data_IF_707353220096
#
_entry.id   IF_707353220096
#
_cell.length_a   1.000
_cell.length_b   1.000
_cell.length_c   1.000
_cell.angle_alpha   90.00
_cell.angle_beta   90.00
_cell.angle_gamma   90.00
#
_symmetry.space_group_name_H-M   'P 1'
#
loop_
_entity.id
_entity.type
_entity.pdbx_description
1 polymer ?
#
# COMPACT_ATOMS: atom_id res chain seq x y z
N UNK A 1 12.21 -11.82 -21.78
CA UNK A 1 10.81 -11.78 -20.60
C UNK A 1 11.47 -11.14 -19.48
N UNK A 2 10.24 -10.11 -18.95
CA UNK A 2 10.71 -9.57 -17.15
C UNK A 2 10.91 -10.82 -16.31
N UNK A 3 11.76 -10.46 -15.58
CA UNK A 3 11.82 -11.36 -14.33
C UNK A 3 10.84 -11.04 -13.35
N UNK A 4 9.99 -12.08 -12.45
CA UNK A 4 8.58 -11.99 -11.60
C UNK A 4 9.66 -10.46 -10.91
N UNK A 5 10.23 -10.01 -9.85
CA UNK A 5 9.91 -8.89 -9.68
C UNK A 5 10.02 -7.51 -10.60
N UNK A 6 10.32 -7.92 -11.42
CA UNK A 6 10.22 -6.75 -12.24
C UNK A 6 8.58 -6.60 -12.51
N UNK A 7 8.10 -7.60 -13.07
CA UNK A 7 6.60 -7.76 -13.37
C UNK A 7 5.67 -7.08 -12.38
N UNK A 8 6.04 -7.29 -10.61
CA UNK A 8 5.58 -7.14 -9.15
C UNK A 8 5.97 -5.43 -9.32
N UNK A 9 7.06 -4.78 -9.79
CA UNK A 9 7.23 -4.11 -9.55
C UNK A 9 6.94 -2.56 -10.96
N UNK A 10 6.52 -3.27 -11.65
CA UNK A 10 5.46 -2.74 -12.83
C UNK A 10 4.07 -2.87 -12.67
N UNK A 11 3.60 -3.36 -11.65
CA UNK A 11 2.11 -3.45 -11.37
C UNK A 11 2.16 -2.73 -10.50
N UNK A 12 3.25 -2.50 -9.38
CA UNK A 12 2.88 -1.79 -8.40
C UNK A 12 3.01 0.03 -8.58
N UNK A 13 3.80 -0.11 -9.83
CA UNK A 13 3.33 1.29 -10.36
C UNK A 13 2.72 1.61 -11.19
N UNK A 14 2.34 0.89 -11.51
CA UNK A 14 0.28 1.01 -12.65
C UNK A 14 -0.83 0.93 -11.58
N UNK A 15 -0.54 0.26 -10.05
CA UNK A 15 -1.64 0.47 -9.72
C UNK A 15 -1.68 1.75 -9.09
N UNK A 16 -0.37 2.60 -8.81
CA UNK A 16 0.29 3.90 -8.23
C UNK A 16 -0.83 4.76 -8.82
N UNK A 17 -0.38 4.52 -10.37
CA UNK A 17 -0.85 5.36 -11.21
C UNK A 17 -2.20 5.75 -11.46
N UNK A 18 -3.04 4.62 -11.39
CA UNK A 18 -4.52 4.21 -11.37
C UNK A 18 -5.13 4.54 -9.55
N UNK A 19 -4.60 4.31 -9.07
CA UNK A 19 -4.88 4.92 -7.60
C UNK A 19 -4.88 6.35 -7.69
N UNK A 20 -3.94 7.03 -8.51
CA UNK A 20 -3.94 8.58 -8.46
C UNK A 20 -5.49 8.95 -9.43
N UNK A 21 -5.40 8.45 -10.50
CA UNK A 21 -6.70 8.54 -11.69
C UNK A 21 -7.98 8.89 -10.87
N UNK A 22 -7.90 8.07 -9.86
CA UNK A 22 -9.40 7.31 -9.30
C UNK A 22 -9.39 8.20 -8.14
N UNK A 23 -8.55 9.01 -6.96
CA UNK A 23 -7.93 10.05 -6.67
C UNK A 23 -9.04 11.36 -7.34
N UNK A 24 -8.16 11.36 -8.39
CA UNK A 24 -8.50 12.77 -8.89
C UNK A 24 -10.10 12.89 -9.65
N UNK A 25 -10.54 11.32 -9.89
CA UNK A 25 -11.68 11.77 -10.19
C UNK A 25 -13.11 11.26 -9.06
N UNK A 26 -12.59 11.48 -8.08
CA UNK A 26 -13.45 11.42 -6.58
C UNK A 26 -13.32 9.58 -6.03
N UNK A 27 -13.34 9.07 -6.63
CA UNK A 27 -13.51 7.39 -6.56
C UNK A 27 -12.59 7.43 -5.44
N UNK A 28 -12.97 7.39 -4.18
CA UNK A 28 -11.93 7.29 -2.94
C UNK A 28 -11.81 5.76 -2.31
N UNK A 29 -12.68 4.94 -2.56
CA UNK A 29 -12.83 3.90 -2.47
C UNK A 29 -12.04 3.12 -3.04
N UNK A 30 -12.07 3.05 -4.05
CA UNK A 30 -10.87 2.91 -5.32
C UNK A 30 -9.41 2.74 -5.44
N UNK A 31 -9.14 4.35 -4.97
CA UNK A 31 -8.05 5.06 -4.41
C UNK A 31 -7.57 4.11 -3.67
N UNK A 32 -8.07 3.69 -2.54
CA UNK A 32 -7.61 3.16 -1.19
C UNK A 32 -7.08 1.75 -1.55
N UNK A 33 -8.43 1.31 -2.36
CA UNK A 33 -8.15 -0.36 -2.32
C UNK A 33 -6.80 -0.28 -3.17
N UNK A 34 -6.34 0.22 -4.63
CA UNK A 34 -5.50 0.32 -5.48
C UNK A 34 -3.95 0.82 -4.80
N UNK A 35 -4.09 1.70 -4.46
CA UNK A 35 -3.44 2.08 -3.27
C UNK A 35 -2.68 1.08 -2.36
N UNK A 36 -3.44 0.29 -1.78
CA UNK A 36 -2.72 -0.92 -1.09
C UNK A 36 -2.03 -1.83 -1.72
N UNK A 37 -2.88 -2.04 -2.86
CA UNK A 37 -2.41 -3.18 -4.00
C UNK A 37 -0.97 -3.08 -4.82
N UNK A 38 -0.94 -1.60 -4.80
CA UNK A 38 0.30 -1.01 -4.72
C UNK A 38 1.57 -1.50 -3.85
N UNK A 39 1.19 -1.01 -2.75
CA UNK A 39 2.41 -1.48 -1.56
C UNK A 39 2.52 -3.03 -1.77
N UNK A 40 1.27 -4.27 -2.03
CA UNK A 40 1.85 -5.32 -1.43
C UNK A 40 2.42 -5.80 -3.22
N UNK A 41 1.98 -5.20 -4.12
CA UNK A 41 3.27 -5.63 -5.21
C UNK A 41 4.56 -5.49 -5.10
N UNK A 42 4.81 -4.37 -4.49
CA UNK A 42 6.11 -3.83 -4.40
C UNK A 42 6.86 -4.26 -3.19
N UNK A 43 6.47 -4.68 -2.13
CA UNK A 43 6.46 -5.88 -1.38
C UNK A 43 7.33 -6.93 -1.75
N UNK A 44 5.95 -7.67 -2.48
CA UNK A 44 6.38 -8.85 -3.32
C UNK A 44 7.52 -8.64 -4.23
N UNK A 45 8.17 -7.72 -4.49
CA UNK A 45 9.13 -7.57 -5.74
C UNK A 45 10.33 -7.78 -4.65
N UNK A 46 10.54 -6.93 -3.71
CA UNK A 46 11.61 -7.38 -2.38
C UNK A 46 11.28 -8.65 -2.04
N UNK A 47 10.35 -9.11 -1.70
CA UNK A 47 10.40 -10.26 -0.90
C UNK A 47 10.90 -11.46 -2.40
N UNK A 48 10.47 -11.67 -3.75
CA UNK A 48 11.07 -12.26 -4.35
C UNK A 48 12.32 -12.56 -4.66
N UNK A 49 12.90 -10.95 -4.40
CA UNK A 49 14.64 -10.99 -4.24
C UNK A 49 15.74 -11.79 -3.26
N UNK A 50 14.79 -12.24 -2.53
CA UNK A 50 14.76 -12.70 -1.10
C UNK A 50 15.13 -14.38 -0.83
N UNK A 51 13.64 -14.74 -2.08
CA UNK A 51 12.70 -15.87 -1.71
C UNK A 51 12.49 -16.48 -3.14
N UNK A 52 12.45 -17.75 -3.62
CA UNK A 52 11.60 -18.33 -4.62
C UNK A 52 9.78 -18.46 -3.78
N UNK A 53 10.18 -18.89 -3.11
CA UNK A 53 8.31 -19.81 -2.44
C UNK A 53 7.51 -18.17 -2.36
N UNK A 54 6.30 -18.65 -2.86
CA UNK A 54 5.24 -17.63 -2.77
C UNK A 54 4.88 -17.78 -1.75
N UNK A 55 4.47 -16.38 -1.02
CA UNK A 55 3.21 -16.17 -0.14
C UNK A 55 1.94 -16.11 -0.53
N UNK A 56 0.73 -16.49 -0.47
CA UNK A 56 -0.73 -16.59 -0.78
C UNK A 56 -1.38 -15.91 0.21
N UNK A 57 -0.67 -15.06 1.45
CA UNK A 57 -1.18 -14.66 2.43
C UNK A 57 -0.98 -12.85 2.02
N UNK A 58 -1.79 -12.38 1.90
CA UNK A 58 -2.12 -11.05 1.29
C UNK A 58 -2.23 -10.11 3.13
N UNK A 59 -1.46 -10.17 3.53
CA UNK A 59 -1.10 -9.21 5.05
C UNK A 59 0.30 -8.39 4.50
N UNK A 60 -0.02 -7.05 4.48
CA UNK A 60 1.19 -6.38 4.50
C UNK A 60 2.17 -6.46 5.55
N UNK A 61 1.70 -6.33 6.74
CA UNK A 61 2.73 -6.36 7.53
C UNK A 61 3.60 -7.14 7.92
N UNK A 62 3.03 -8.65 7.61
CA UNK A 62 4.24 -9.74 7.28
C UNK A 62 5.00 -9.61 6.14
N UNK A 63 3.99 -8.71 4.69
CA UNK A 63 4.90 -9.06 3.87
C UNK A 63 5.88 -7.81 3.47
N UNK A 64 6.51 -6.75 4.84
CA UNK A 64 6.98 -6.22 5.03
C UNK A 64 7.98 -6.16 5.96
N UNK A 65 7.55 -7.02 6.57
CA UNK A 65 8.57 -8.11 7.60
C UNK A 65 9.85 -9.13 6.54
N UNK A 66 8.52 -10.23 5.90
CA UNK A 66 9.15 -10.87 5.04
C UNK A 66 10.29 -10.39 4.03
N UNK A 67 9.83 -9.58 3.20
CA UNK A 67 10.88 -8.93 1.97
C UNK A 67 11.77 -7.84 3.23
N UNK A 68 11.73 -8.22 4.05
CA UNK A 68 12.98 -7.22 4.70
C UNK A 68 12.90 -5.69 4.03
N UNK A 69 11.89 -5.19 3.97
CA UNK A 69 11.98 -3.91 3.47
C UNK A 69 12.45 -2.93 4.69
N UNK A 70 11.95 -2.91 5.70
CA UNK A 70 12.64 -1.82 6.85
C UNK A 70 14.05 -2.19 6.72
N UNK A 71 14.49 -2.91 6.43
CA UNK A 71 16.50 -3.42 6.70
C UNK A 71 16.70 -2.80 5.31
N UNK A 72 16.27 -2.52 4.69
CA UNK A 72 16.99 -1.87 3.27
C UNK A 72 16.64 -0.28 3.16
N UNK A 73 15.47 0.34 4.29
CA UNK A 73 15.42 1.44 4.19
C UNK A 73 16.83 2.23 4.75
N UNK A 74 16.81 3.66 4.74
CA UNK A 74 17.51 4.16 5.53
C UNK A 74 17.18 4.11 7.46
N UNK A 75 18.21 3.79 8.27
CA UNK A 75 18.16 3.44 9.56
C UNK A 75 17.13 4.96 10.17
N UNK A 76 17.34 6.09 9.36
CA UNK A 76 16.34 7.32 10.07
C UNK A 76 15.53 7.50 9.68
N UNK A 77 14.58 6.31 8.29
CA UNK A 77 13.23 6.31 8.46
C UNK A 77 12.96 4.79 8.45
N UNK A 78 13.59 4.22 9.21
CA UNK A 78 12.73 2.69 9.69
C UNK A 78 11.83 2.92 10.30
N UNK A 79 11.47 3.82 11.72
CA UNK A 79 10.18 4.39 12.52
C UNK A 79 9.27 4.83 11.69
N UNK A 80 9.40 5.65 10.73
CA UNK A 80 8.28 6.31 9.91
C UNK A 80 7.80 5.21 9.18
N UNK A 81 9.05 4.08 8.41
CA UNK A 81 7.68 3.15 7.32
C UNK A 81 7.46 1.97 8.89
N UNK A 82 7.69 2.11 9.65
CA UNK A 82 7.10 0.66 10.67
C UNK A 82 5.55 1.42 10.96
N UNK A 83 5.72 2.64 11.06
CA UNK A 83 4.20 3.15 11.60
C UNK A 83 3.22 3.20 10.13
N UNK A 84 3.86 3.44 9.23
CA UNK A 84 3.30 3.71 7.89
C UNK A 84 2.71 1.96 7.51
N UNK A 85 3.27 1.42 8.12
CA UNK A 85 2.34 -0.22 7.54
C UNK A 85 2.25 -0.66 8.27
N UNK A 86 1.97 -0.44 9.75
CA UNK A 86 1.22 -0.37 10.63
C UNK A 86 -0.52 0.45 10.68
N UNK A 87 -0.37 1.35 9.58
CA UNK A 87 -1.62 2.32 9.41
C UNK A 87 -2.39 1.44 8.26
N UNK A 88 -1.45 1.09 7.05
CA UNK A 88 -2.21 0.31 6.43
C UNK A 88 -2.32 -0.75 6.33
N UNK A 89 -1.67 -1.60 7.27
CA UNK A 89 -2.41 -2.76 7.44
C UNK A 89 -3.69 -2.76 8.22
N UNK A 90 -3.86 -1.93 9.08
CA UNK A 90 -5.19 -1.86 9.73
C UNK A 90 -6.46 -1.49 8.89
N UNK A 91 -5.74 -0.52 7.88
CA UNK A 91 -7.14 0.33 6.81
C UNK A 91 -7.13 -1.13 5.40
N UNK A 92 -5.97 -1.37 5.41
CA UNK A 92 -6.14 -1.91 4.19
C UNK A 92 -6.49 -3.33 4.27
N UNK A 93 -7.15 -4.47 3.61
CA UNK A 93 -7.90 -5.74 3.49
C UNK A 93 -7.50 -6.24 1.95
N UNK A 94 -7.07 -7.71 1.35
CA UNK A 94 -7.47 -7.94 -0.05
C UNK A 94 -8.54 -7.68 -0.35
N UNK A 95 -9.52 -8.36 0.55
CA UNK A 95 -11.06 -8.61 0.21
C UNK A 95 -12.08 -7.28 -0.07
N UNK A 96 -11.28 -6.20 0.09
CA UNK A 96 -12.14 -5.13 0.15
C UNK A 96 -12.84 -4.92 -1.34
N UNK A 97 -11.94 -5.82 -2.28
CA UNK A 97 -12.45 -5.56 -3.88
C UNK A 97 -14.05 -6.53 -3.95
N UNK A 98 -14.54 -7.19 -3.02
CA UNK A 98 -15.57 -7.83 -3.14
C UNK A 98 -16.61 -6.93 -2.41
N UNK A 99 -16.40 -6.13 -1.50
CA UNK A 99 -16.78 -4.60 -0.75
C UNK A 99 -17.68 -3.97 -1.66
N UNK A 100 -18.76 -3.57 -0.95
CA UNK A 100 -19.41 -2.28 -1.77
C UNK A 100 -18.94 -1.00 -1.02
N UNK A 101 -19.27 0.06 -1.31
CA UNK A 101 -18.77 1.27 -0.77
C UNK A 101 -18.86 1.36 0.25
N UNK A 102 -20.59 1.14 0.27
CA UNK A 102 -20.89 1.14 2.15
C UNK A 102 -19.79 0.08 2.72
N UNK A 103 -19.88 -1.13 2.82
CA UNK A 103 -19.36 -1.91 3.55
C UNK A 103 -18.14 -1.20 3.86
N UNK A 104 -17.40 -0.59 2.78
CA UNK A 104 -16.04 0.02 3.17
C UNK A 104 -15.51 1.04 4.34
N UNK A 105 -16.99 1.48 4.03
CA UNK A 105 -16.94 2.83 4.71
C UNK A 105 -17.62 2.94 5.64
N UNK A 106 -18.53 1.45 6.14
CA UNK A 106 -18.84 0.93 7.45
C UNK A 106 -17.53 0.52 8.37
N UNK A 107 -16.65 -0.32 7.96
CA UNK A 107 -15.25 -0.82 8.07
C UNK A 107 -14.38 0.54 8.98
N UNK A 108 -14.53 1.69 7.80
CA UNK A 108 -13.60 2.35 8.15
C UNK A 108 -14.44 3.57 9.41
N UNK A 109 -15.25 3.17 9.46
CA UNK A 109 -15.81 4.07 10.92
C UNK A 109 -16.12 2.84 11.80
N UNK A 110 -15.67 2.22 11.88
CA UNK A 110 -15.71 0.59 12.52
C UNK A 110 -14.15 0.83 13.41
N UNK A 111 -13.11 1.30 12.80
CA UNK A 111 -12.08 1.21 13.00
C UNK A 111 -11.46 2.93 13.26
N UNK A 112 -12.73 4.00 13.58
CA UNK A 112 -12.44 5.26 13.44
C UNK A 112 -11.53 6.01 12.41
N UNK A 113 -11.12 5.51 11.33
CA UNK A 113 -10.76 6.13 10.50
C UNK A 113 -10.92 7.58 10.34
N UNK A 114 -12.50 7.89 10.21
CA UNK A 114 -12.48 9.47 10.54
C UNK A 114 -12.24 10.35 11.18
N UNK A 115 -11.69 9.41 12.57
CA UNK A 115 -11.20 10.41 13.47
C UNK A 115 -9.82 11.47 13.11
N UNK A 116 -9.28 10.55 12.50
CA UNK A 116 -8.06 11.27 12.01
C UNK A 116 -8.51 12.21 10.74
N UNK A 117 -9.65 12.88 10.15
CA UNK A 117 -10.41 13.65 9.60
C UNK A 117 -11.43 14.26 9.80
N UNK A 118 -11.47 14.79 11.26
CA UNK A 118 -13.29 15.58 11.60
C UNK A 118 -12.89 16.19 10.08
N UNK A 119 -14.21 16.68 10.05
CA UNK A 119 -15.48 17.22 8.94
C UNK A 119 -15.66 16.39 7.65
N UNK A 120 -16.62 17.85 7.01
CA UNK A 120 -16.75 17.68 5.79
C UNK A 120 -16.19 16.33 4.64
N UNK A 121 -14.93 16.22 4.74
CA UNK A 121 -13.99 15.37 3.25
C UNK A 121 -13.32 14.21 4.43
N UNK A 122 -13.64 13.65 4.96
CA UNK A 122 -13.08 12.92 5.99
C UNK A 122 -12.79 11.67 4.86
N UNK A 123 -13.92 11.07 3.98
CA UNK A 123 -13.10 10.03 2.97
C UNK A 123 -12.63 10.41 1.79
N UNK A 124 -12.23 11.70 1.66
CA UNK A 124 -11.15 11.68 0.87
C UNK A 124 -9.71 11.91 1.28
N UNK A 125 -9.92 12.54 2.57
CA UNK A 125 -8.60 12.52 3.63
C UNK A 125 -8.15 10.86 3.51
N UNK A 126 -8.85 9.76 4.47
CA UNK A 126 -8.40 8.74 4.22
C UNK A 126 -7.92 8.00 2.65
N UNK A 127 -8.67 8.54 1.46
CA UNK A 127 -8.30 7.86 0.69
C UNK A 127 -6.44 8.41 0.14
N UNK A 128 -6.78 10.08 0.06
CA UNK A 128 -5.42 10.78 0.68
C UNK A 128 -4.20 10.08 1.32
N UNK A 129 -4.86 9.54 2.53
CA UNK A 129 -3.13 8.77 3.31
C UNK A 129 -3.08 7.59 2.70
N UNK A 130 -3.47 6.54 2.28
CA UNK A 130 -3.53 5.92 1.52
C UNK A 130 -2.81 5.53 0.32
N UNK A 131 -3.14 6.72 -0.06
CA UNK A 131 -2.53 7.26 -1.93
C UNK A 131 -0.85 7.86 -1.02
N UNK A 132 -0.51 8.54 -0.40
CA UNK A 132 0.70 9.00 0.08
C UNK A 132 1.48 8.00 0.51
N UNK A 133 0.97 7.13 1.47
CA UNK A 133 1.27 5.55 1.81
C UNK A 133 2.09 5.04 1.28
N UNK A 134 1.32 4.54 -0.31
CA UNK A 134 1.71 3.72 -1.46
C UNK A 134 2.80 4.89 -2.08
N UNK A 135 2.56 6.17 -2.21
CA UNK A 135 4.05 6.48 -3.21
C UNK A 135 5.14 6.53 -2.36
N UNK A 136 4.80 6.81 -0.44
CA UNK A 136 6.20 6.82 0.04
C UNK A 136 7.02 5.14 0.16
N UNK A 137 6.42 4.37 0.04
CA UNK A 137 6.56 2.76 -0.45
C UNK A 137 6.99 2.65 -1.52
N UNK A 138 6.58 3.13 -2.52
CA UNK A 138 6.90 2.27 -3.94
C UNK A 138 8.49 3.13 -4.35
N UNK A 139 7.90 4.72 -3.98
CA UNK A 139 9.28 5.74 -4.05
C UNK A 139 10.35 5.75 -3.86
N UNK A 140 10.14 4.80 -2.37
CA UNK A 140 11.41 5.17 -1.49
C UNK A 140 11.95 3.55 -2.08
N UNK A 141 11.53 2.64 -2.14
CA UNK A 141 11.49 1.54 -2.52
C UNK A 141 12.21 1.59 -4.12
N UNK A 142 11.83 1.65 -4.77
CA UNK A 142 12.74 2.01 -6.62
C UNK A 142 13.58 2.50 -6.29
N UNK A 143 14.04 3.63 -5.53
CA UNK A 143 15.48 4.32 -5.58
C UNK A 143 16.18 3.75 -4.57
N UNK A 144 16.01 2.60 -4.06
CA UNK A 144 16.72 2.00 -3.02
C UNK A 144 17.55 0.69 -4.09
N UNK A 145 15.74 0.26 -4.87
CA UNK A 145 16.10 -1.08 -5.79
C UNK A 145 17.64 -0.65 -7.09
N UNK A 146 17.13 0.61 -7.76
CA UNK A 146 18.38 1.01 -8.48
C UNK A 146 19.60 1.48 -8.35
N UNK A 147 19.63 1.31 -6.80
CA UNK A 147 21.19 1.76 -6.51
C UNK A 147 22.05 0.10 -5.97
N UNK A 148 20.88 -0.93 -6.52
CA UNK A 148 21.60 -1.94 -6.19
C UNK A 148 21.86 -3.22 -7.03
#
# INVERSE_FOLDING_TARGET
MSSTEETYRIAAREHLASAQDQFDNGSYYLTHYLSGLAVECHLRAWLRRRTDQFDSRHDLQLLARESQFNGVVPIQRRSDFSALFSTVNLRWRSNHRYWSKRQFYEYMTKINAESEARGQHWKERVARTMLNCAYEVVSEGEAIWNRK
#
